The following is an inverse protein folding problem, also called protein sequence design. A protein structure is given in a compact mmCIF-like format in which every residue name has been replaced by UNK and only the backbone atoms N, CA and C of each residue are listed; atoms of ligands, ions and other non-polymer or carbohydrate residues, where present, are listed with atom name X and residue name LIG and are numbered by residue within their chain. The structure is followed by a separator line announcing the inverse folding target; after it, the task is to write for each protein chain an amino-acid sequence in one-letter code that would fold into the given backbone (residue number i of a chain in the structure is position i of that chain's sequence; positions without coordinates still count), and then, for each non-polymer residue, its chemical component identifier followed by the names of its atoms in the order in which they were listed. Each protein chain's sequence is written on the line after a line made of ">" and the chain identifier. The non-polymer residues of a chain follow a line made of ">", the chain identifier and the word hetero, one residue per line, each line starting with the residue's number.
data_IF_390336385191
#
_entry.id   IF_390336385191
#
_cell.length_a   1.000
_cell.length_b   1.000
_cell.length_c   1.000
_cell.angle_alpha   90.00
_cell.angle_beta   90.00
_cell.angle_gamma   90.00
#
_symmetry.space_group_name_H-M   'P 1'
#
loop_
_entity.id
_entity.type
_entity.pdbx_description
1 polymer ?
2 polymer ?
3 polymer ?
4 non-polymer ?
5 non-polymer ?
6 non-polymer ?
7 non-polymer ?
8 non-polymer ?
#
# COMPACT_ATOMS: atom_id res chain seq x y z
N UNK A 1 9.74 -21.63 -0.84
CA UNK A 1 11.11 -22.16 -1.02
C UNK A 1 11.10 -23.22 -2.11
N UNK A 2 10.23 -23.08 -3.12
CA UNK A 2 10.11 -24.11 -4.18
C UNK A 2 11.44 -24.26 -4.91
N UNK A 3 12.31 -23.25 -4.84
CA UNK A 3 13.61 -23.29 -5.56
C UNK A 3 14.40 -24.52 -5.13
N UNK A 4 14.24 -24.95 -3.88
CA UNK A 4 15.01 -26.09 -3.35
C UNK A 4 15.96 -25.65 -2.26
N UNK A 5 15.83 -24.38 -1.84
CA UNK A 5 16.69 -23.86 -0.75
C UNK A 5 15.96 -24.05 0.59
N UNK A 6 16.65 -23.82 1.71
CA UNK A 6 15.97 -23.89 3.04
C UNK A 6 15.13 -22.61 3.20
N UNK A 7 14.19 -22.60 4.12
CA UNK A 7 13.42 -21.36 4.38
C UNK A 7 14.42 -20.23 4.66
N UNK A 8 15.42 -20.50 5.49
CA UNK A 8 16.45 -19.48 5.80
C UNK A 8 17.23 -19.13 4.53
N UNK A 9 17.63 -20.15 3.77
CA UNK A 9 18.45 -19.91 2.56
C UNK A 9 17.62 -19.16 1.50
N UNK A 10 16.30 -19.34 1.51
CA UNK A 10 15.46 -18.71 0.47
C UNK A 10 15.02 -17.33 0.94
N UNK A 11 14.57 -17.21 2.18
CA UNK A 11 14.00 -15.92 2.64
C UNK A 11 14.92 -15.18 3.60
N UNK A 12 16.22 -15.40 3.54
CA UNK A 12 17.12 -14.59 4.42
C UNK A 12 18.54 -14.53 3.84
N UNK A 13 19.26 -13.44 4.15
CA UNK A 13 20.64 -13.26 3.62
C UNK A 13 21.66 -13.68 4.68
N UNK A 14 22.34 -14.82 4.49
CA UNK A 14 23.31 -15.33 5.49
C UNK A 14 24.57 -15.81 4.78
N UNK A 15 24.83 -15.28 3.59
CA UNK A 15 26.02 -15.69 2.79
C UNK A 15 27.30 -15.35 3.57
N UNK A 16 27.36 -14.16 4.16
CA UNK A 16 28.54 -13.74 4.97
C UNK A 16 28.05 -13.04 6.23
N UNK A 17 26.85 -12.47 6.18
CA UNK A 17 26.29 -11.74 7.35
C UNK A 17 26.63 -12.51 8.64
N UNK A 28 27.87 -5.52 10.98
CA UNK A 28 28.00 -6.25 9.73
C UNK A 28 29.44 -6.20 9.23
N UNK A 29 29.70 -6.86 8.10
CA UNK A 29 31.04 -6.83 7.52
C UNK A 29 31.22 -5.57 6.67
N UNK A 30 30.19 -5.17 5.94
CA UNK A 30 30.24 -3.97 5.10
C UNK A 30 29.86 -2.77 5.94
N UNK A 31 30.84 -2.27 6.70
CA UNK A 31 30.69 -1.04 7.46
C UNK A 31 31.59 0.07 6.93
N UNK A 32 32.72 -0.27 6.29
CA UNK A 32 33.56 0.76 5.70
C UNK A 32 32.84 1.48 4.56
N UNK A 33 31.94 0.80 3.86
CA UNK A 33 31.16 1.39 2.79
C UNK A 33 29.89 2.08 3.29
N UNK A 34 29.76 2.29 4.60
CA UNK A 34 28.59 2.98 5.12
C UNK A 34 28.49 4.40 4.56
N UNK A 35 29.63 5.09 4.45
CA UNK A 35 29.62 6.44 3.91
C UNK A 35 29.19 6.44 2.44
N UNK A 36 29.57 5.41 1.70
CA UNK A 36 29.17 5.32 0.30
C UNK A 36 27.66 5.19 0.17
N UNK A 37 27.03 4.37 1.02
CA UNK A 37 25.58 4.20 0.94
C UNK A 37 24.86 5.48 1.31
N UNK A 38 25.30 6.14 2.39
CA UNK A 38 24.61 7.34 2.85
C UNK A 38 24.73 8.50 1.87
N UNK A 39 25.71 8.46 0.96
CA UNK A 39 25.86 9.55 0.00
C UNK A 39 24.65 9.64 -0.93
N UNK A 40 24.07 8.50 -1.30
CA UNK A 40 22.91 8.46 -2.18
C UNK A 40 21.65 8.03 -1.46
N UNK A 41 21.74 7.33 -0.32
CA UNK A 41 20.54 6.97 0.41
C UNK A 41 19.84 8.19 0.99
N UNK A 42 20.59 9.05 1.68
CA UNK A 42 19.97 10.18 2.36
C UNK A 42 19.34 11.18 1.39
N UNK A 43 20.00 11.61 0.31
CA UNK A 43 19.30 12.44 -0.68
C UNK A 43 18.09 11.77 -1.29
N UNK A 44 18.15 10.45 -1.50
CA UNK A 44 16.99 9.75 -2.03
C UNK A 44 15.82 9.76 -1.05
N UNK A 45 16.10 9.52 0.23
CA UNK A 45 15.05 9.53 1.23
C UNK A 45 14.41 10.91 1.35
N UNK A 46 15.24 11.96 1.35
CA UNK A 46 14.72 13.32 1.46
C UNK A 46 13.89 13.68 0.24
N UNK A 47 14.33 13.27 -0.96
CA UNK A 47 13.58 13.58 -2.16
C UNK A 47 12.23 12.89 -2.16
N UNK A 48 12.18 11.62 -1.74
CA UNK A 48 10.90 10.92 -1.67
C UNK A 48 9.99 11.55 -0.63
N UNK A 49 10.55 11.93 0.52
CA UNK A 49 9.74 12.54 1.56
C UNK A 49 9.11 13.85 1.09
N UNK A 50 9.90 14.66 0.37
CA UNK A 50 9.36 15.92 -0.16
C UNK A 50 8.28 15.66 -1.20
N UNK A 51 8.47 14.63 -2.03
CA UNK A 51 7.50 14.36 -3.10
C UNK A 51 6.15 13.96 -2.51
N UNK A 52 6.14 13.08 -1.52
CA UNK A 52 4.88 12.70 -0.89
C UNK A 52 4.34 13.84 -0.05
N UNK A 53 5.22 14.59 0.61
CA UNK A 53 4.76 15.68 1.48
C UNK A 53 4.08 16.77 0.67
N UNK A 54 4.70 17.22 -0.42
CA UNK A 54 4.14 18.33 -1.18
C UNK A 54 2.92 17.91 -1.99
N UNK A 55 2.94 16.70 -2.55
CA UNK A 55 1.79 16.23 -3.31
C UNK A 55 0.58 16.03 -2.41
N UNK A 56 0.82 15.55 -1.18
CA UNK A 56 -0.30 15.29 -0.28
C UNK A 56 -1.04 16.57 0.10
N UNK A 57 -0.31 17.65 0.35
CA UNK A 57 -0.93 18.87 0.87
C UNK A 57 -1.45 19.79 -0.23
N UNK A 58 -0.83 19.79 -1.41
CA UNK A 58 -1.22 20.71 -2.47
C UNK A 58 -2.30 20.17 -3.38
N UNK A 59 -2.31 18.86 -3.65
CA UNK A 59 -3.18 18.27 -4.66
C UNK A 59 -4.16 17.26 -4.09
N UNK A 60 -3.68 16.26 -3.34
CA UNK A 60 -4.56 15.18 -2.91
C UNK A 60 -5.50 15.63 -1.80
N UNK A 61 -5.02 16.47 -0.89
CA UNK A 61 -5.85 16.92 0.22
C UNK A 61 -5.20 18.00 1.06
N UNK B 1 -27.14 14.38 -5.99
CA UNK B 1 -26.22 13.38 -6.52
C UNK B 1 -26.80 11.98 -6.41
N UNK B 2 -26.73 11.24 -7.52
CA UNK B 2 -27.13 9.84 -7.52
C UNK B 2 -26.12 9.07 -6.68
N UNK B 3 -26.52 8.66 -5.48
CA UNK B 3 -25.61 8.00 -4.54
C UNK B 3 -25.51 6.51 -4.90
N UNK B 4 -24.91 6.26 -6.05
CA UNK B 4 -24.66 4.91 -6.55
C UNK B 4 -23.21 4.84 -7.01
N UNK B 5 -22.50 3.81 -6.54
CA UNK B 5 -21.08 3.60 -6.85
C UNK B 5 -20.96 2.22 -7.48
N UNK B 6 -21.15 2.15 -8.79
CA UNK B 6 -20.95 0.93 -9.57
C UNK B 6 -19.90 1.12 -10.66
N UNK B 7 -19.98 2.22 -11.40
CA UNK B 7 -18.93 2.51 -12.39
C UNK B 7 -17.59 2.74 -11.71
N UNK B 8 -17.60 3.44 -10.58
CA UNK B 8 -16.36 3.71 -9.85
C UNK B 8 -15.72 2.43 -9.36
N UNK B 9 -16.52 1.57 -8.70
CA UNK B 9 -15.99 0.29 -8.26
C UNK B 9 -15.55 -0.55 -9.45
N UNK B 10 -16.29 -0.49 -10.55
CA UNK B 10 -15.95 -1.27 -11.73
C UNK B 10 -14.58 -0.87 -12.29
N UNK B 11 -14.34 0.43 -12.43
CA UNK B 11 -13.07 0.88 -12.99
C UNK B 11 -11.93 0.59 -12.01
N UNK B 12 -12.19 0.73 -10.70
CA UNK B 12 -11.16 0.39 -9.72
C UNK B 12 -10.79 -1.09 -9.81
N UNK B 13 -11.80 -1.96 -9.90
CA UNK B 13 -11.51 -3.39 -10.00
C UNK B 13 -10.80 -3.70 -11.31
N UNK B 14 -11.15 -2.99 -12.39
CA UNK B 14 -10.49 -3.23 -13.66
C UNK B 14 -9.00 -2.88 -13.59
N UNK B 15 -8.69 -1.70 -13.03
CA UNK B 15 -7.30 -1.30 -12.90
C UNK B 15 -6.53 -2.26 -12.00
N UNK B 16 -7.16 -2.67 -10.89
CA UNK B 16 -6.51 -3.61 -10.00
C UNK B 16 -6.25 -4.95 -10.66
N UNK B 17 -7.23 -5.45 -11.40
CA UNK B 17 -7.04 -6.71 -12.12
C UNK B 17 -5.93 -6.58 -13.15
N UNK B 18 -5.83 -5.43 -13.81
CA UNK B 18 -4.75 -5.22 -14.77
C UNK B 18 -3.39 -5.31 -14.10
N UNK B 19 -3.22 -4.59 -12.98
CA UNK B 19 -1.93 -4.61 -12.29
C UNK B 19 -1.58 -6.01 -11.79
N UNK B 20 -2.57 -6.68 -11.18
CA UNK B 20 -2.32 -8.03 -10.68
C UNK B 20 -1.97 -8.97 -11.82
N UNK B 21 -2.65 -8.84 -12.96
CA UNK B 21 -2.35 -9.69 -14.11
C UNK B 21 -0.94 -9.46 -14.60
N UNK B 22 -0.50 -8.20 -14.63
CA UNK B 22 0.89 -7.93 -15.04
C UNK B 22 1.88 -8.60 -14.07
N UNK B 23 1.56 -8.61 -12.78
CA UNK B 23 2.46 -9.26 -11.83
C UNK B 23 2.46 -10.78 -12.03
N UNK B 24 1.31 -11.38 -12.31
CA UNK B 24 1.33 -12.81 -12.64
C UNK B 24 2.08 -13.06 -13.93
N UNK B 25 2.07 -12.11 -14.88
CA UNK B 25 2.92 -12.26 -16.05
C UNK B 25 4.40 -12.20 -15.67
N UNK B 26 4.75 -11.42 -14.65
CA UNK B 26 6.12 -11.41 -14.17
C UNK B 26 6.52 -12.79 -13.64
N UNK B 27 5.65 -13.40 -12.83
CA UNK B 27 5.90 -14.80 -12.42
C UNK B 27 5.96 -15.73 -13.63
N UNK B 28 5.14 -15.49 -14.64
CA UNK B 28 5.19 -16.35 -15.82
C UNK B 28 6.55 -16.25 -16.50
N UNK B 29 7.09 -15.04 -16.58
CA UNK B 29 8.41 -14.86 -17.17
C UNK B 29 9.49 -15.56 -16.35
N UNK B 30 9.41 -15.45 -15.02
CA UNK B 30 10.44 -16.05 -14.18
C UNK B 30 10.36 -17.57 -14.18
N UNK B 31 9.24 -18.13 -13.73
CA UNK B 31 9.15 -19.57 -13.49
C UNK B 31 9.21 -20.40 -14.77
N UNK B 32 9.09 -19.79 -15.95
CA UNK B 32 9.23 -20.52 -17.20
C UNK B 32 10.71 -20.70 -17.51
N UNK B 33 11.23 -21.90 -17.23
CA UNK B 33 12.62 -22.21 -17.52
C UNK B 33 12.83 -22.32 -19.02
N UNK C 1 22.62 -19.16 -23.80
CA UNK C 1 21.56 -19.32 -22.82
C UNK C 1 21.72 -18.33 -21.67
N UNK C 2 22.97 -18.12 -21.25
CA UNK C 2 23.22 -17.27 -20.09
C UNK C 2 22.91 -15.81 -20.37
N UNK C 3 23.16 -15.34 -21.59
CA UNK C 3 22.84 -13.94 -21.92
C UNK C 3 21.34 -13.71 -21.90
N UNK C 4 20.56 -14.68 -22.39
CA UNK C 4 19.10 -14.58 -22.27
C UNK C 4 18.69 -14.59 -20.81
N UNK C 5 19.34 -15.43 -20.01
CA UNK C 5 19.06 -15.50 -18.57
C UNK C 5 19.25 -14.14 -17.92
N UNK C 6 20.38 -13.50 -18.18
CA UNK C 6 20.67 -12.20 -17.58
C UNK C 6 19.71 -11.14 -18.11
N UNK C 7 19.38 -11.19 -19.41
CA UNK C 7 18.48 -10.19 -19.98
C UNK C 7 17.10 -10.29 -19.36
N UNK C 8 16.57 -11.51 -19.22
CA UNK C 8 15.26 -11.68 -18.60
C UNK C 8 15.28 -11.25 -17.14
N UNK C 9 16.33 -11.60 -16.41
CA UNK C 9 16.40 -11.19 -15.01
C UNK C 9 16.44 -9.66 -14.88
N UNK C 10 17.23 -9.00 -15.73
CA UNK C 10 17.31 -7.55 -15.69
C UNK C 10 15.97 -6.91 -16.02
N UNK C 11 15.32 -7.37 -17.09
CA UNK C 11 14.05 -6.79 -17.48
C UNK C 11 12.99 -7.00 -16.40
N UNK C 12 12.92 -8.20 -15.84
CA UNK C 12 11.92 -8.47 -14.82
C UNK C 12 12.21 -7.67 -13.57
N UNK C 13 13.48 -7.43 -13.26
CA UNK C 13 13.80 -6.53 -12.15
C UNK C 13 13.31 -5.12 -12.41
N UNK C 14 13.48 -4.64 -13.64
CA UNK C 14 13.02 -3.29 -13.97
C UNK C 14 11.51 -3.19 -13.82
N UNK C 15 10.78 -4.18 -14.36
CA UNK C 15 9.32 -4.19 -14.19
C UNK C 15 8.93 -4.32 -12.73
N UNK C 16 9.70 -5.07 -11.94
CA UNK C 16 9.39 -5.18 -10.52
C UNK C 16 9.52 -3.83 -9.84
N UNK C 17 10.56 -3.07 -10.19
CA UNK C 17 10.71 -1.73 -9.64
C UNK C 17 9.56 -0.83 -10.07
N UNK C 18 9.14 -0.92 -11.32
CA UNK C 18 8.04 -0.10 -11.82
C UNK C 18 6.76 -0.41 -11.05
N UNK C 19 6.47 -1.70 -10.85
CA UNK C 19 5.27 -2.07 -10.11
C UNK C 19 5.38 -1.71 -8.64
N UNK C 20 6.59 -1.72 -8.09
CA UNK C 20 6.78 -1.26 -6.72
C UNK C 20 6.43 0.21 -6.60
N UNK C 21 6.86 1.02 -7.57
CA UNK C 21 6.51 2.44 -7.54
C UNK C 21 5.01 2.62 -7.71
N UNK C 22 4.38 1.80 -8.56
CA UNK C 22 2.94 1.89 -8.74
C UNK C 22 2.21 1.56 -7.44
N UNK C 23 2.65 0.52 -6.74
CA UNK C 23 2.04 0.18 -5.46
C UNK C 23 2.28 1.27 -4.41
N UNK C 24 3.45 1.91 -4.45
CA UNK C 24 3.68 3.03 -3.53
C UNK C 24 2.70 4.16 -3.80
N UNK C 25 2.45 4.46 -5.08
CA UNK C 25 1.46 5.47 -5.44
C UNK C 25 0.09 5.06 -4.92
N UNK C 26 -0.26 3.78 -5.08
CA UNK C 26 -1.55 3.29 -4.60
C UNK C 26 -1.66 3.46 -3.08
N UNK C 27 -0.59 3.13 -2.36
CA UNK C 27 -0.60 3.24 -0.90
C UNK C 27 -0.77 4.69 -0.48
N UNK C 28 -0.07 5.62 -1.13
CA UNK C 28 -0.22 7.03 -0.81
C UNK C 28 -1.65 7.48 -1.09
N UNK C 29 -2.21 7.07 -2.22
CA UNK C 29 -3.55 7.51 -2.60
C UNK C 29 -4.58 7.02 -1.59
N UNK C 30 -4.50 5.73 -1.21
CA UNK C 30 -5.50 5.21 -0.27
C UNK C 30 -5.31 5.83 1.10
N UNK C 31 -4.07 6.10 1.51
CA UNK C 31 -3.86 6.75 2.80
C UNK C 31 -4.46 8.15 2.82
N UNK C 32 -4.29 8.90 1.73
CA UNK C 32 -4.74 10.29 1.70
C UNK C 32 -6.24 10.38 1.42
N UNK C 33 -6.68 9.77 0.33
CA UNK C 33 -8.02 10.04 -0.18
C UNK C 33 -9.08 9.49 0.76
N UNK C 34 -10.09 10.29 1.20
CA UNK C 34 -11.10 9.77 2.14
C UNK C 34 -12.33 9.20 1.44
N UNK C 35 -12.17 8.05 0.80
CA UNK C 35 -13.25 7.39 0.08
C UNK C 35 -13.25 5.90 0.38
N UNK C 36 -13.12 5.55 1.66
CA UNK C 36 -13.14 4.14 2.05
C UNK C 36 -14.56 3.63 2.18
N UNK C 37 -15.47 4.46 2.69
CA UNK C 37 -16.87 4.12 2.84
C UNK C 37 -17.69 5.34 2.45
N UNK C 38 -18.91 5.10 1.97
CA UNK C 38 -19.76 6.18 1.51
C UNK C 38 -21.22 5.89 1.73
N UNK C 39 -22.02 6.94 1.60
CA UNK C 39 -23.46 6.85 1.79
C UNK C 39 -24.08 5.92 0.75
N UNK C 40 -25.37 5.64 0.93
CA UNK C 40 -26.17 4.89 -0.03
C UNK C 40 -27.51 5.57 -0.17
N UNK C 41 -28.40 4.97 -0.97
CA UNK C 41 -29.71 5.57 -1.22
C UNK C 41 -30.54 5.57 0.06
N UNK C 42 -30.43 4.52 0.87
CA UNK C 42 -31.22 4.38 2.09
C UNK C 42 -30.55 4.99 3.32
N UNK C 43 -29.41 5.66 3.14
CA UNK C 43 -28.72 6.24 4.28
C UNK C 43 -29.49 7.45 4.81
N UNK C 44 -29.46 7.71 6.12
CA UNK C 44 -30.10 8.95 6.61
C UNK C 44 -29.46 10.22 6.09
N UNK C 45 -28.14 10.31 6.12
CA UNK C 45 -27.39 11.50 5.74
C UNK C 45 -26.33 11.14 4.72
N UNK C 46 -25.92 12.06 3.85
CA UNK C 46 -24.88 11.77 2.88
C UNK C 46 -23.49 12.08 3.42
N UNK C 47 -22.50 11.44 2.81
CA UNK C 47 -21.12 11.69 3.15
C UNK C 47 -20.25 10.48 2.88
N UNK C 48 -19.03 10.56 3.37
CA UNK C 48 -18.02 9.51 3.20
C UNK C 48 -16.95 9.73 4.24
N UNK C 49 -16.12 8.70 4.45
CA UNK C 49 -15.02 8.84 5.39
C UNK C 49 -13.92 7.86 5.04
N UNK C 50 -12.69 8.27 5.35
CA UNK C 50 -11.51 7.45 5.14
C UNK C 50 -10.94 6.92 6.43
N UNK C 51 -9.61 6.89 6.54
CA UNK C 51 -8.99 6.36 7.74
C UNK C 51 -9.13 7.33 8.91
N UNK C 52 -8.96 8.63 8.65
CA UNK C 52 -9.06 9.67 9.67
C UNK C 52 -10.01 10.79 9.29
N UNK C 53 -10.07 11.16 8.02
CA UNK C 53 -10.91 12.25 7.56
C UNK C 53 -12.32 11.75 7.24
N UNK C 54 -13.30 12.58 7.57
CA UNK C 54 -14.70 12.25 7.32
C UNK C 54 -15.48 13.51 6.98
N UNK C 55 -16.32 13.40 5.96
CA UNK C 55 -17.18 14.49 5.51
C UNK C 55 -18.63 14.02 5.55
N UNK C 56 -19.50 14.85 6.13
CA UNK C 56 -20.90 14.51 6.33
C UNK C 56 -21.75 15.68 5.86
N UNK C 57 -22.94 15.37 5.36
CA UNK C 57 -23.88 16.39 4.94
C UNK C 57 -24.75 16.88 6.07
N UNK C 58 -25.13 18.16 5.99
CA UNK C 58 -25.99 18.74 7.02
C UNK C 58 -27.42 18.26 6.93
N UNK C 59 -27.87 17.79 5.77
CA UNK C 59 -29.20 17.24 5.62
C UNK C 59 -30.25 18.25 5.22
N UNK C 60 -30.01 18.97 4.11
CA UNK C 60 -30.94 19.97 3.61
C UNK C 60 -31.10 19.88 2.09
N UNK C 61 -31.03 18.67 1.53
CA UNK C 61 -31.16 18.45 0.10
C UNK C 61 -30.10 19.22 -0.68
N UNK C 62 -28.89 19.29 -0.12
CA UNK C 62 -27.77 19.93 -0.75
C UNK C 62 -26.50 19.22 -0.32
N UNK C 63 -25.35 19.71 -0.81
CA UNK C 63 -24.09 19.07 -0.45
C UNK C 63 -23.64 19.51 0.92
N UNK C 64 -23.24 20.79 1.05
CA UNK C 64 -22.82 21.44 2.29
C UNK C 64 -22.01 20.51 3.20
N UNK C 65 -21.06 19.81 2.61
CA UNK C 65 -20.36 18.73 3.30
C UNK C 65 -19.37 19.32 4.28
N UNK C 66 -19.74 19.38 5.55
CA UNK C 66 -18.80 19.77 6.59
C UNK C 66 -17.78 18.65 6.77
N UNK C 67 -16.50 19.00 6.74
CA UNK C 67 -15.40 18.04 6.74
C UNK C 67 -14.55 18.25 7.98
N UNK C 68 -14.23 17.14 8.65
CA UNK C 68 -13.45 17.18 9.87
C UNK C 68 -12.59 15.93 9.93
N UNK C 69 -11.41 16.08 10.53
CA UNK C 69 -10.49 14.97 10.73
C UNK C 69 -9.12 15.28 10.15
N UNK C 70 -8.09 14.76 10.80
CA UNK C 70 -6.72 14.96 10.35
C UNK C 70 -5.80 14.05 11.15
N UNK C 71 -4.86 13.40 10.46
CA UNK C 71 -3.95 12.49 11.13
C UNK C 71 -2.95 13.23 12.02
N UNK C 72 -2.67 14.50 11.74
CA UNK C 72 -1.78 15.26 12.61
C UNK C 72 -2.38 15.42 13.99
N UNK C 73 -3.70 15.67 14.06
CA UNK C 73 -4.42 15.83 15.32
C UNK C 73 -5.23 14.56 15.56
N UNK C 74 -4.72 13.68 16.44
CA UNK C 74 -5.41 12.45 16.77
C UNK C 74 -6.69 12.66 17.55
N UNK C 75 -6.95 13.86 18.05
CA UNK C 75 -8.20 14.11 18.76
C UNK C 75 -9.39 13.99 17.83
N UNK C 76 -9.26 14.48 16.59
CA UNK C 76 -10.38 14.54 15.66
C UNK C 76 -10.73 13.20 15.04
N UNK C 77 -9.88 12.18 15.18
CA UNK C 77 -10.20 10.87 14.60
C UNK C 77 -11.36 10.26 15.37
N UNK C 78 -12.38 9.68 14.72
CA UNK C 78 -13.59 9.27 15.48
C UNK C 78 -13.34 8.21 16.55
N UNK C 79 -12.44 7.27 16.34
CA UNK C 79 -12.33 6.12 17.25
C UNK C 79 -10.92 5.57 17.24
N UNK C 80 -10.65 4.73 18.25
CA UNK C 80 -9.31 4.15 18.39
C UNK C 80 -8.99 3.18 17.26
N UNK C 81 -9.98 2.44 16.77
CA UNK C 81 -9.72 1.53 15.66
C UNK C 81 -9.31 2.30 14.41
N UNK C 82 -9.93 3.46 14.18
CA UNK C 82 -9.51 4.30 13.06
C UNK C 82 -8.08 4.76 13.23
N UNK C 83 -7.70 5.14 14.46
CA UNK C 83 -6.33 5.56 14.72
C UNK C 83 -5.34 4.44 14.45
N UNK C 84 -5.67 3.22 14.91
CA UNK C 84 -4.78 2.09 14.67
C UNK C 84 -4.66 1.77 13.19
N UNK C 85 -5.78 1.79 12.46
CA UNK C 85 -5.73 1.51 11.03
C UNK C 85 -4.91 2.57 10.30
N UNK C 86 -5.11 3.84 10.65
CA UNK C 86 -4.34 4.90 10.02
C UNK C 86 -2.85 4.74 10.30
N UNK C 87 -2.49 4.30 11.50
CA UNK C 87 -1.06 4.06 11.83
C UNK C 87 -0.52 2.97 10.91
N UNK C 88 -1.17 1.81 10.85
CA UNK C 88 -0.69 0.66 10.05
C UNK C 88 -0.55 1.06 8.58
N UNK C 89 -1.52 1.79 8.03
CA UNK C 89 -1.50 2.19 6.59
C UNK C 89 -0.33 3.16 6.38
N UNK C 90 0.09 3.90 7.40
CA UNK C 90 1.25 4.82 7.32
C UNK C 90 2.52 4.00 7.43
N UNK C 91 2.62 3.12 8.41
CA UNK C 91 3.81 2.25 8.58
C UNK C 91 4.02 1.51 7.27
N UNK C 92 2.94 1.16 6.57
CA UNK C 92 3.02 0.43 5.28
C UNK C 92 3.59 1.37 4.24
N UNK C 93 3.13 2.61 4.21
CA UNK C 93 3.62 3.60 3.26
C UNK C 93 5.09 3.93 3.52
N UNK C 94 5.48 4.06 4.79
CA UNK C 94 6.88 4.40 5.16
C UNK C 94 7.80 3.23 4.83
N UNK C 95 7.27 2.00 4.80
CA UNK C 95 8.06 0.78 4.53
C UNK C 95 8.21 0.57 3.02
N UNK C 96 7.22 0.99 2.22
CA UNK C 96 7.28 0.85 0.74
C UNK C 96 8.17 1.99 0.23
N UNK C 97 8.09 3.18 0.81
CA UNK C 97 9.02 4.25 0.45
C UNK C 97 10.44 3.91 0.86
N UNK C 98 10.61 3.16 1.94
CA UNK C 98 11.94 2.71 2.32
C UNK C 98 12.55 1.78 1.29
N UNK C 99 11.74 0.87 0.73
CA UNK C 99 12.22 0.05 -0.37
C UNK C 99 12.57 0.89 -1.59
N UNK C 100 11.75 1.88 -1.93
CA UNK C 100 12.06 2.71 -3.08
C UNK C 100 13.37 3.46 -2.84
N UNK C 101 13.64 3.84 -1.59
CA UNK C 101 14.93 4.41 -1.25
C UNK C 101 16.04 3.38 -1.40
N UNK C 102 15.80 2.16 -0.93
CA UNK C 102 16.79 1.08 -0.97
C UNK C 102 17.09 0.62 -2.38
N UNK C 103 16.29 1.03 -3.38
CA UNK C 103 16.70 0.82 -4.77
C UNK C 103 18.08 1.42 -5.05
N UNK C 104 18.44 2.50 -4.35
CA UNK C 104 19.73 3.13 -4.58
C UNK C 104 20.89 2.21 -4.21
N UNK C 105 20.66 1.25 -3.30
CA UNK C 105 21.71 0.33 -2.91
C UNK C 105 22.14 -0.62 -4.02
N UNK C 106 21.39 -0.69 -5.13
CA UNK C 106 21.76 -1.59 -6.21
C UNK C 106 23.09 -1.23 -6.85
N UNK C 107 23.54 0.03 -6.71
CA UNK C 107 24.83 0.41 -7.27
C UNK C 107 25.97 -0.36 -6.62
N UNK C 108 26.03 -0.35 -5.28
CA UNK C 108 27.16 -0.89 -4.55
C UNK C 108 26.90 -2.29 -3.98
N UNK C 109 25.80 -2.44 -3.24
CA UNK C 109 25.54 -3.68 -2.54
C UNK C 109 25.26 -4.81 -3.53
N UNK C 110 25.42 -6.04 -3.04
CA UNK C 110 25.11 -7.21 -3.86
C UNK C 110 23.64 -7.21 -4.22
N UNK C 111 23.33 -7.52 -5.48
CA UNK C 111 21.96 -7.40 -5.97
C UNK C 111 21.01 -8.32 -5.23
N UNK C 112 21.46 -9.54 -4.92
CA UNK C 112 20.60 -10.47 -4.21
C UNK C 112 20.22 -9.95 -2.83
N UNK C 113 21.19 -9.35 -2.12
CA UNK C 113 20.89 -8.83 -0.79
C UNK C 113 19.88 -7.70 -0.85
N UNK C 114 20.01 -6.80 -1.83
CA UNK C 114 19.06 -5.69 -1.94
C UNK C 114 17.68 -6.22 -2.32
N UNK C 115 17.63 -7.19 -3.22
CA UNK C 115 16.33 -7.78 -3.65
C UNK C 115 15.65 -8.33 -2.41
N UNK C 116 16.38 -9.04 -1.54
CA UNK C 116 15.80 -9.66 -0.33
C UNK C 116 15.41 -8.57 0.67
N UNK C 117 16.22 -7.51 0.80
CA UNK C 117 15.90 -6.39 1.72
C UNK C 117 14.54 -5.82 1.30
N UNK C 118 14.32 -5.52 0.01
CA UNK C 118 13.00 -5.08 -0.43
C UNK C 118 11.93 -6.17 -0.38
N UNK C 119 12.30 -7.42 -0.57
CA UNK C 119 11.31 -8.52 -0.42
C UNK C 119 10.75 -8.43 0.99
N UNK C 120 11.60 -8.33 2.00
CA UNK C 120 11.17 -8.31 3.43
C UNK C 120 10.47 -7.00 3.77
N UNK C 121 10.79 -5.91 3.09
CA UNK C 121 10.19 -4.58 3.37
C UNK C 121 8.83 -4.53 2.68
N UNK C 122 8.64 -5.27 1.59
CA UNK C 122 7.34 -5.34 0.94
C UNK C 122 6.42 -6.32 1.66
N UNK C 123 6.96 -7.43 2.16
CA UNK C 123 6.14 -8.41 2.91
C UNK C 123 5.56 -7.70 4.13
N UNK C 124 6.39 -6.98 4.88
CA UNK C 124 5.95 -6.26 6.10
C UNK C 124 4.93 -5.19 5.73
N UNK C 125 5.11 -4.51 4.61
CA UNK C 125 4.19 -3.45 4.14
C UNK C 125 2.82 -4.06 3.90
N UNK C 126 2.76 -5.25 3.29
CA UNK C 126 1.49 -5.94 3.00
C UNK C 126 0.84 -6.37 4.32
N UNK C 127 1.63 -6.85 5.27
CA UNK C 127 1.12 -7.29 6.59
C UNK C 127 0.50 -6.08 7.30
N UNK C 128 1.16 -4.93 7.25
CA UNK C 128 0.64 -3.70 7.89
C UNK C 128 -0.64 -3.26 7.19
N UNK C 129 -0.67 -3.30 5.85
CA UNK C 129 -1.86 -2.88 5.07
C UNK C 129 -3.00 -3.86 5.36
N UNK C 130 -2.69 -5.11 5.70
CA UNK C 130 -3.71 -6.15 6.00
C UNK C 130 -4.24 -5.92 7.41
N UNK C 131 -3.37 -5.60 8.36
CA UNK C 131 -3.79 -5.32 9.76
C UNK C 131 -4.60 -4.04 9.75
N UNK C 132 -4.26 -3.09 8.88
CA UNK C 132 -4.97 -1.80 8.80
C UNK C 132 -6.33 -2.00 8.17
N UNK C 133 -6.46 -2.94 7.25
CA UNK C 133 -7.74 -3.25 6.63
C UNK C 133 -8.62 -4.09 7.55
N UNK C 134 -8.04 -4.94 8.38
CA UNK C 134 -8.85 -5.69 9.33
C UNK C 134 -9.30 -4.84 10.51
N UNK C 135 -8.48 -3.86 10.92
CA UNK C 135 -8.80 -3.08 12.10
C UNK C 135 -9.74 -1.93 11.78
N UNK C 136 -9.70 -1.39 10.56
CA UNK C 136 -10.54 -0.26 10.23
C UNK C 136 -12.04 -0.53 10.39
N UNK C 137 -12.58 -1.72 10.03
CA UNK C 137 -13.99 -2.02 10.26
C UNK C 137 -14.44 -2.09 11.71
N UNK C 138 -13.51 -2.02 12.66
CA UNK C 138 -13.89 -2.16 14.09
C UNK C 138 -14.40 -0.83 14.59
N UNK C 139 -14.09 0.26 13.88
CA UNK C 139 -14.47 1.60 14.35
C UNK C 139 -15.78 2.03 13.73
N UNK C 140 -16.52 1.08 13.16
CA UNK C 140 -17.78 1.43 12.48
C UNK C 140 -18.91 1.56 13.49
N UNK C 141 -18.61 1.40 14.78
CA UNK C 141 -19.65 1.59 15.83
C UNK C 141 -19.59 3.04 16.33
N UNK C 142 -18.50 3.74 16.01
CA UNK C 142 -18.32 5.13 16.45
C UNK C 142 -19.59 5.94 16.18
N UNK C 143 -20.01 6.74 17.16
CA UNK C 143 -21.24 7.50 17.01
C UNK C 143 -21.20 8.39 15.78
N UNK C 144 -20.02 8.93 15.44
CA UNK C 144 -19.91 9.76 14.25
C UNK C 144 -20.22 8.96 12.99
N UNK C 145 -19.71 7.73 12.90
CA UNK C 145 -20.02 6.88 11.76
C UNK C 145 -21.47 6.44 11.82
N UNK C 146 -21.96 6.10 13.01
CA UNK C 146 -23.34 5.65 13.15
C UNK C 146 -24.32 6.76 12.79
N UNK C 147 -23.96 8.02 13.06
CA UNK C 147 -24.83 9.13 12.73
C UNK C 147 -25.07 9.22 11.23
N UNK C 148 -24.02 9.03 10.43
CA UNK C 148 -24.19 9.10 8.98
C UNK C 148 -24.86 7.84 8.45
N UNK C 149 -24.25 6.69 8.66
CA UNK C 149 -24.74 5.46 8.03
C UNK C 149 -26.11 5.07 8.55
N UNK C 150 -26.32 5.16 9.86
CA UNK C 150 -27.60 4.83 10.47
C UNK C 150 -27.47 3.93 11.68
N UNK C 151 -28.60 3.46 12.21
CA UNK C 151 -28.56 2.64 13.41
C UNK C 151 -28.10 1.22 13.10
N UNK C 152 -28.33 0.73 11.88
CA UNK C 152 -28.00 -0.65 11.56
C UNK C 152 -26.49 -0.88 11.53
N UNK C 153 -25.69 0.16 11.37
CA UNK C 153 -24.25 0.00 11.30
C UNK C 153 -23.68 -0.43 12.65
N UNK C 154 -22.61 -1.22 12.59
CA UNK C 154 -21.96 -1.67 13.80
C UNK C 154 -20.59 -2.23 13.48
N UNK C 155 -20.01 -2.88 14.48
CA UNK C 155 -18.70 -3.50 14.28
C UNK C 155 -18.80 -4.60 13.24
N UNK C 156 -17.92 -4.53 12.24
CA UNK C 156 -17.84 -5.54 11.18
C UNK C 156 -19.18 -5.71 10.47
N UNK C 157 -19.86 -4.59 10.24
CA UNK C 157 -21.16 -4.61 9.57
C UNK C 157 -21.35 -3.29 8.86
N UNK C 158 -21.47 -3.35 7.53
CA UNK C 158 -21.64 -2.13 6.74
C UNK C 158 -22.93 -1.40 7.11
N UNK C 159 -24.01 -2.16 7.29
CA UNK C 159 -25.31 -1.56 7.53
C UNK C 159 -25.91 -1.03 6.25
N UNK C 160 -26.03 0.29 6.13
CA UNK C 160 -26.56 0.94 4.96
C UNK C 160 -25.49 1.51 4.05
N UNK C 161 -24.36 1.94 4.59
CA UNK C 161 -23.28 2.45 3.76
C UNK C 161 -22.65 1.34 2.93
N UNK C 162 -21.92 1.74 1.90
CA UNK C 162 -21.27 0.85 0.96
C UNK C 162 -19.82 1.24 0.79
N UNK C 163 -18.98 0.24 0.52
CA UNK C 163 -17.56 0.50 0.32
C UNK C 163 -17.35 1.25 -0.98
N UNK C 164 -16.49 2.26 -0.93
CA UNK C 164 -16.10 3.05 -2.08
C UNK C 164 -14.72 2.62 -2.56
N UNK C 165 -14.20 3.32 -3.57
CA UNK C 165 -13.06 2.82 -4.32
C UNK C 165 -11.81 2.66 -3.47
N UNK C 166 -11.65 3.47 -2.42
CA UNK C 166 -10.41 3.42 -1.66
C UNK C 166 -10.25 2.09 -0.94
N UNK C 167 -11.34 1.53 -0.42
CA UNK C 167 -11.25 0.28 0.32
C UNK C 167 -10.81 -0.87 -0.60
N UNK C 168 -11.49 -1.03 -1.74
CA UNK C 168 -11.12 -2.10 -2.64
C UNK C 168 -9.74 -1.85 -3.24
N UNK C 169 -9.37 -0.59 -3.43
CA UNK C 169 -8.02 -0.28 -3.88
C UNK C 169 -6.99 -0.67 -2.83
N UNK C 170 -7.32 -0.53 -1.55
CA UNK C 170 -6.41 -0.97 -0.50
C UNK C 170 -6.28 -2.49 -0.48
N UNK C 171 -7.39 -3.20 -0.71
CA UNK C 171 -7.32 -4.66 -0.81
C UNK C 171 -6.44 -5.07 -1.98
N UNK C 172 -6.61 -4.39 -3.12
CA UNK C 172 -5.77 -4.64 -4.27
C UNK C 172 -4.31 -4.33 -3.93
N UNK C 173 -4.09 -3.29 -3.13
CA UNK C 173 -2.74 -2.99 -2.70
C UNK C 173 -2.14 -4.08 -1.85
N UNK C 174 -2.94 -4.69 -0.99
CA UNK C 174 -2.49 -5.83 -0.21
C UNK C 174 -2.03 -6.95 -1.14
N UNK C 175 -2.88 -7.30 -2.10
CA UNK C 175 -2.53 -8.37 -3.02
C UNK C 175 -1.29 -8.03 -3.83
N UNK C 176 -1.21 -6.80 -4.32
CA UNK C 176 -0.07 -6.36 -5.11
C UNK C 176 1.22 -6.40 -4.28
N UNK C 177 1.15 -5.95 -3.03
CA UNK C 177 2.32 -5.96 -2.17
C UNK C 177 2.80 -7.39 -1.91
N UNK C 178 1.87 -8.30 -1.64
CA UNK C 178 2.26 -9.68 -1.39
C UNK C 178 2.90 -10.30 -2.63
N UNK C 179 2.30 -10.08 -3.79
CA UNK C 179 2.85 -10.63 -5.03
C UNK C 179 4.23 -10.03 -5.32
N UNK C 180 4.39 -8.71 -5.12
CA UNK C 180 5.68 -8.09 -5.35
C UNK C 180 6.73 -8.61 -4.36
N UNK C 181 6.32 -8.90 -3.13
CA UNK C 181 7.25 -9.46 -2.16
C UNK C 181 7.77 -10.81 -2.62
N UNK C 182 6.87 -11.70 -3.05
CA UNK C 182 7.32 -13.00 -3.57
C UNK C 182 8.17 -12.82 -4.81
N UNK C 183 7.80 -11.86 -5.67
CA UNK C 183 8.60 -11.57 -6.86
C UNK C 183 10.01 -11.16 -6.49
N UNK C 184 10.14 -10.31 -5.47
CA UNK C 184 11.46 -9.88 -5.02
C UNK C 184 12.25 -11.03 -4.44
N UNK C 185 11.61 -11.92 -3.67
CA UNK C 185 12.31 -13.07 -3.14
C UNK C 185 12.84 -13.97 -4.26
N UNK C 186 11.99 -14.22 -5.26
CA UNK C 186 12.39 -15.09 -6.35
C UNK C 186 13.52 -14.43 -7.15
N UNK C 187 13.44 -13.13 -7.39
CA UNK C 187 14.51 -12.44 -8.10
C UNK C 187 15.81 -12.49 -7.30
N UNK C 188 15.73 -12.28 -5.99
CA UNK C 188 16.93 -12.30 -5.17
C UNK C 188 17.62 -13.66 -5.19
N UNK C 189 16.82 -14.74 -5.13
CA UNK C 189 17.41 -16.06 -5.29
C UNK C 189 17.84 -16.36 -6.71
N UNK C 190 17.27 -15.67 -7.70
CA UNK C 190 17.58 -15.92 -9.10
C UNK C 190 18.88 -15.28 -9.54
N UNK C 191 19.24 -14.11 -8.99
CA UNK C 191 20.53 -13.52 -9.32
C UNK C 191 21.67 -14.43 -8.90
N UNK C 192 21.55 -15.09 -7.75
CA UNK C 192 22.59 -16.01 -7.32
C UNK C 192 22.72 -17.18 -8.30
N UNK C 193 21.59 -17.72 -8.75
CA UNK C 193 21.56 -18.77 -9.77
C UNK C 193 22.26 -20.03 -9.26
X LIG D 1 26.00 -7.40 2.11
X LIG D 1 26.53 -8.04 3.07
X LIG D 1 26.27 -7.69 0.92
X LIG D 1 25.01 -6.28 2.42
X LIG D 1 25.72 -4.92 2.40
X LIG D 1 24.99 -3.93 3.30
X LIG D 1 23.53 -3.81 2.88
X LIG D 1 22.96 -2.43 3.24
X LIG D 1 23.06 -2.17 4.74
X LIG D 1 22.12 -1.03 5.14
X LIG D 1 22.62 0.31 4.58
X LIG D 1 21.80 1.43 5.21
X LIG D 1 22.16 2.76 4.56
X LIG D 1 21.72 3.91 5.45
X LIG E 1 -0.23 13.30 4.62
X LIG E 1 -1.48 14.15 4.82
X LIG E 1 -2.15 13.80 6.14
X LIG E 1 -1.18 14.02 7.28
X LIG E 1 0.13 13.29 7.08
X LIG E 1 0.65 12.56 8.05
X LIG E 1 1.93 11.79 7.96
X LIG E 1 2.80 12.24 6.80
X LIG E 1 1.93 12.42 5.55
X LIG E 1 0.81 13.48 5.73
X LIG E 1 2.79 12.64 4.28
X LIG E 1 3.91 11.62 4.10
X LIG E 1 4.82 11.52 5.33
X LIG E 1 3.90 11.20 6.53
X LIG E 1 4.88 10.83 7.65
X LIG E 1 6.02 10.09 6.91
X LIG E 1 5.76 10.28 5.40
X LIG E 1 5.61 12.82 5.52
X LIG E 1 1.36 14.92 5.67
X LIG E 1 7.07 10.27 4.57
X LIG E 1 6.83 10.57 3.10
X LIG E 1 7.84 8.95 4.71
X LIG E 1 9.34 9.07 4.43
X LIG E 1 9.96 7.75 3.96
X LIG E 1 11.44 7.80 3.63
X LIG E 1 11.90 6.51 2.99
X LIG E 1 12.28 8.13 4.84
X LIG E 1 -3.31 14.59 6.32
X LIG F 1 -1.09 10.86 -8.68
X LIG F 1 -0.91 11.02 -7.17
X LIG F 1 0.51 10.61 -6.79
X LIG F 1 0.67 10.67 -5.27
X LIG F 1 2.14 10.70 -4.87
X LIG F 1 2.85 9.43 -5.36
X LIG F 1 4.18 9.23 -4.63
X LIG F 1 4.75 7.87 -5.01
X LIG F 1 5.87 7.46 -4.07
X LIG F 1 7.06 8.42 -4.17
X LIG G 1 27.71 -4.36 -7.40
X LIG G 1 26.59 -3.48 -7.41
X LIG G 1 28.63 -6.41 -8.28
X LIG G 1 25.57 -3.63 -11.16
X LIG G 1 21.07 -4.82 -11.76
X LIG G 1 22.03 -1.30 -11.78
X LIG G 1 21.36 -2.46 -11.85
X LIG G 1 22.11 -3.71 -11.75
X LIG G 1 21.67 -0.53 -10.54
X LIG G 1 22.81 -0.94 -12.62
X LIG G 1 23.00 -3.72 -10.53
X LIG G 1 20.95 0.75 -10.81
X LIG G 1 20.04 -4.48 -10.80
X LIG G 1 27.19 -5.15 -9.74
X LIG G 1 20.19 1.22 -9.59
X LIG G 1 18.48 -5.18 -12.22
X LIG G 1 27.49 -5.54 -8.31
X LIG G 1 19.51 2.55 -9.74
X LIG G 1 14.49 6.16 -6.42
X LIG G 1 18.64 2.92 -8.57
X LIG G 1 13.68 6.50 -7.63
X LIG G 1 18.14 4.35 -8.57
X LIG G 1 12.18 6.45 -7.40
X LIG G 1 17.14 4.64 -7.51
X LIG G 1 11.36 7.21 -8.41
X LIG G 1 16.80 6.08 -7.38
X LIG G 1 15.93 6.56 -6.54
X LIG G 1 9.91 7.38 -8.01
X LIG G 1 24.18 -2.91 -10.76
X LIG G 1 9.08 8.18 -8.97
X LIG G 1 26.00 -4.32 -9.78
X LIG G 1 7.65 8.39 -8.53
X LIG G 1 25.30 -4.69 -12.18
X LIG G 1 6.81 9.13 -9.53
X LIG G 1 26.57 -2.55 -11.45
X LIG G 1 12.47 3.50 -12.29
X LIG G 1 11.68 4.78 -12.19
X LIG G 1 10.37 4.74 -12.95
X LIG G 1 9.31 5.66 -12.40
X LIG G 1 18.79 -4.57 -11.24
X LIG G 1 17.84 -3.78 -10.37
X LIG G 1 17.19 -2.65 -11.07
X LIG G 1 16.41 -1.75 -10.13
X LIG G 1 16.06 -0.41 -10.70
X LIG G 1 15.63 0.59 -9.66
X LIG G 1 15.34 1.97 -10.18
X LIG G 1 14.20 2.04 -11.15
X LIG G 1 13.66 3.44 -11.37
X LIG G 1 7.92 5.32 -12.86
X LIG G 1 5.43 5.65 -12.59
X LIG G 1 6.81 6.13 -12.24
X LIG H 1 -4.03 15.06 8.51
#
# INVERSE_FOLDING_TARGET
>A
CLDGKDCASFFXXFEDXRTGAWRHGRIHIRIAKMDSYARIFFPTAFCLFNLVYWVSYLYLG
>B
DSRDYSTELSVTVAVGASLLFLNILAFAALYYK
>C
YHEHYMRNSRAIGVLWAIFTICFAIINVVVFIQPYWVGDSVSTPKPGYFGLFHYCVGSGLAGRELTCRGSFTDFSTIPSSAFKAAAFFVLLSMVLILGCITCFSLFFFCNTATVYKICAWMQLLAALCLVLGCMIFPDGWDAETIRDMCGAKTGKYSLGDCSVRWAYILAIIGILNALILSFLAFVLGNRQTD
>D hetero
1 PLM C1 O1 O2 C2 C3 C4 C5 C6 C7 C8 C9 CA CB CC
>E hetero
1 CLR C1 C2 C3 C4 C5 C6 C7 C8 C9 C10 C11 C12 C13 C14 C15 C16 C17 C18 C19 C20 C21 C22 C23 C24 C25 C26 C27 O1
>F hetero
1 D10 C1 C2 C3 C4 C5 C6 C7 C8 C9 C10
>G hetero
1 PGW CAD OAE OAF P C01 C1 O01 C02 C2 O02 C03 C3 O03 C04 C4 O04 C05 C5 C06 C6 C07 C7 C08 C8 C09 C9 C10 C11 O11 C12 O12 C13 O13 C14 O14 C15 C16 C17 C18 C19 C20 C21 C22 C23 C24 C25 C26 C27 C28 C29 C30
>H hetero
1 CL CL
#
